data_IF_772143497593
#
_entry.id   IF_772143497593
#
_cell.length_a   1.000
_cell.length_b   1.000
_cell.length_c   1.000
_cell.angle_alpha   90.00
_cell.angle_beta   90.00
_cell.angle_gamma   90.00
#
_symmetry.space_group_name_H-M   'P 1'
#
loop_
_entity.id
_entity.type
_entity.pdbx_description
1 polymer ?
#
# COMPACT_ATOMS: atom_id res chain seq x y z
N UNK A 1 1.93 -7.06 23.11
CA UNK A 1 3.22 -6.87 21.85
C UNK A 1 3.34 -7.97 20.94
N UNK A 2 2.63 -7.08 19.38
CA UNK A 2 2.25 -7.70 18.44
C UNK A 2 3.96 -8.94 17.72
N UNK A 3 3.61 -10.19 17.87
CA UNK A 3 5.04 -11.40 17.48
C UNK A 3 5.01 -11.21 15.86
N UNK A 4 5.92 -11.21 15.47
CA UNK A 4 6.39 -11.50 13.86
C UNK A 4 6.97 -12.48 13.71
N UNK A 5 7.42 -13.50 13.00
CA UNK A 5 8.42 -14.11 11.99
C UNK A 5 9.11 -13.40 10.81
N UNK A 6 10.18 -12.95 10.91
CA UNK A 6 10.89 -12.69 10.21
C UNK A 6 10.81 -13.40 8.46
N UNK A 7 10.29 -13.26 7.70
CA UNK A 7 10.54 -13.78 6.30
C UNK A 7 11.52 -13.45 5.67
N UNK A 8 11.98 -12.07 5.25
CA UNK A 8 12.93 -11.91 4.82
C UNK A 8 13.77 -9.90 5.14
N UNK A 9 14.67 -10.14 5.59
CA UNK A 9 15.51 -9.23 6.14
C UNK A 9 15.84 -8.42 4.73
N UNK A 10 14.83 -6.87 4.64
CA UNK A 10 15.36 -6.49 3.14
C UNK A 10 16.33 -5.56 3.20
N UNK A 11 16.60 -4.86 3.67
CA UNK A 11 17.82 -3.65 4.25
C UNK A 11 17.70 -3.30 5.82
N UNK A 12 18.89 -2.58 6.56
CA UNK A 12 18.55 -2.55 8.03
C UNK A 12 17.27 -1.68 8.05
N UNK A 13 16.81 -0.68 7.71
CA UNK A 13 15.55 -0.46 7.78
C UNK A 13 14.31 -0.76 7.80
N UNK A 14 14.16 -2.31 6.79
CA UNK A 14 12.77 -2.50 5.86
C UNK A 14 12.47 -4.46 6.25
N UNK A 15 11.69 -4.75 6.90
CA UNK A 15 11.86 -6.00 7.03
C UNK A 15 10.19 -6.45 6.40
N UNK A 16 10.49 -8.06 5.85
CA UNK A 16 9.22 -8.99 5.57
C UNK A 16 9.27 -9.72 6.44
N UNK A 17 7.56 -9.52 7.26
CA UNK A 17 7.42 -10.19 8.48
C UNK A 17 6.53 -11.26 7.89
N UNK A 18 5.95 -12.37 8.83
CA UNK A 18 4.59 -12.58 9.28
C UNK A 18 3.75 -12.50 10.22
N UNK A 19 2.82 -11.61 10.54
CA UNK A 19 2.27 -11.12 11.67
C UNK A 19 1.63 -12.80 11.81
N UNK A 20 2.03 -13.42 13.45
CA UNK A 20 1.74 -14.23 14.15
C UNK A 20 0.40 -14.54 14.14
N UNK A 21 -0.49 -13.52 14.59
CA UNK A 21 -2.03 -12.92 14.99
C UNK A 21 -2.74 -13.67 14.18
N UNK A 22 -2.65 -12.80 12.87
CA UNK A 22 -3.11 -12.44 11.79
C UNK A 22 -2.40 -13.64 10.39
N UNK A 23 -1.30 -14.24 10.44
CA UNK A 23 -1.04 -14.85 9.87
C UNK A 23 -0.84 -13.82 8.38
N UNK A 24 -0.49 -12.68 8.16
CA UNK A 24 -0.29 -12.07 7.32
C UNK A 24 0.87 -11.74 6.89
N UNK A 25 1.61 -11.66 5.77
CA UNK A 25 2.66 -10.84 5.28
C UNK A 25 2.44 -9.37 5.08
N UNK A 26 3.86 -9.20 5.53
CA UNK A 26 3.47 -7.28 6.16
C UNK A 26 5.17 -6.54 6.09
N UNK A 27 5.29 -5.74 5.74
CA UNK A 27 6.69 -5.25 5.35
C UNK A 27 5.97 -3.86 6.54
N UNK A 28 7.55 -3.97 7.12
CA UNK A 28 7.79 -3.09 8.46
C UNK A 28 8.91 -2.45 7.93
N UNK A 29 8.74 -1.27 8.42
CA UNK A 29 9.55 -0.07 7.94
C UNK A 29 9.95 0.42 9.44
N UNK A 30 11.09 0.68 9.47
CA UNK A 30 11.38 1.51 10.77
C UNK A 30 12.65 1.89 11.16
N UNK A 31 13.31 3.13 11.87
CA UNK A 31 14.80 3.08 12.04
C UNK A 31 15.78 1.78 12.23
N UNK A 32 16.38 1.20 11.96
CA UNK A 32 17.49 -0.10 12.28
C UNK A 32 16.20 -0.86 12.35
N UNK A 33 15.33 -1.41 12.26
CA UNK A 33 14.19 -2.60 12.16
C UNK A 33 14.78 -4.01 11.70
N UNK A 34 15.43 -3.58 10.81
CA UNK A 34 15.97 -5.40 10.10
C UNK A 34 17.43 -5.71 10.71
N UNK A 35 18.30 -4.53 11.66
CA UNK A 35 19.32 -4.96 12.22
C UNK A 35 19.30 -5.93 12.60
N UNK A 36 20.61 -6.98 12.81
CA UNK A 36 20.76 -7.99 13.23
C UNK A 36 19.40 -9.11 13.35
N UNK A 37 18.47 -9.08 12.74
CA UNK A 37 17.46 -10.03 12.04
C UNK A 37 17.99 -10.90 11.02
N UNK A 38 17.21 -12.09 11.42
CA UNK A 38 17.55 -13.32 10.28
C UNK A 38 16.32 -13.90 9.88
N UNK A 39 15.96 -14.27 8.74
CA UNK A 39 15.33 -15.30 8.41
C UNK A 39 14.55 -16.24 9.35
N UNK A 40 13.26 -16.22 9.41
CA UNK A 40 12.84 -17.55 10.29
C UNK A 40 12.61 -17.30 12.22
N UNK A 41 13.40 -15.84 12.32
CA UNK A 41 13.33 -15.39 13.57
C UNK A 41 11.95 -15.02 14.03
N UNK A 42 11.80 -15.31 15.31
CA UNK A 42 10.54 -14.83 16.03
C UNK A 42 10.66 -13.77 16.58
N UNK A 43 10.48 -12.36 16.68
CA UNK A 43 10.69 -11.17 17.04
C UNK A 43 9.50 -10.47 18.01
N UNK A 44 9.39 -10.24 18.79
CA UNK A 44 8.52 -8.47 19.52
C UNK A 44 8.78 -7.73 18.96
N UNK A 45 7.70 -6.48 18.01
CA UNK A 45 8.32 -5.47 17.14
C UNK A 45 7.36 -4.34 18.55
N UNK A 46 7.73 -3.24 18.82
CA UNK A 46 7.06 -2.79 19.29
C UNK A 46 6.46 -1.70 18.41
N UNK A 47 5.03 -0.91 19.16
CA UNK A 47 4.60 -0.07 17.87
C UNK A 47 5.42 1.00 17.33
N UNK A 48 5.63 1.49 17.99
CA UNK A 48 6.81 2.88 18.50
C UNK A 48 8.03 2.65 17.51
N UNK A 49 8.67 1.44 17.25
CA UNK A 49 9.41 1.33 16.43
C UNK A 49 9.41 0.95 14.79
N UNK A 50 8.01 1.23 14.81
CA UNK A 50 7.09 0.70 12.89
C UNK A 50 6.92 2.18 13.06
N UNK A 51 7.46 2.94 11.72
CA UNK A 51 7.43 4.04 11.09
C UNK A 51 6.46 4.03 10.54
N UNK A 52 6.23 3.18 9.42
CA UNK A 52 5.36 2.48 8.61
C UNK A 52 5.24 0.48 8.17
N UNK A 53 4.37 0.26 8.54
CA UNK A 53 3.30 -0.76 7.76
C UNK A 53 2.69 -1.32 6.63
N UNK A 54 3.06 -2.08 5.27
CA UNK A 54 2.26 -2.65 4.42
C UNK A 54 2.39 -3.97 4.99
N UNK A 55 0.66 -4.37 3.96
CA UNK A 55 0.10 -5.34 3.85
C UNK A 55 1.29 -5.77 2.02
N UNK A 56 1.83 -6.92 2.08
CA UNK A 56 2.12 -7.59 1.13
C UNK A 56 1.54 -8.54 -0.12
N UNK A 57 1.05 -7.49 -1.34
CA UNK A 57 0.24 -8.07 -2.48
C UNK A 57 0.67 -8.96 -3.49
N UNK A 58 -0.10 -9.66 -3.87
CA UNK A 58 0.08 -10.28 -5.53
C UNK A 58 1.39 -10.74 -5.24
N UNK A 59 1.49 -12.54 -5.38
CA UNK A 59 2.43 -13.03 -5.89
C UNK A 59 3.36 -12.61 -7.03
N UNK A 60 3.09 -12.28 -8.02
CA UNK A 60 3.54 -11.63 -9.36
C UNK A 60 3.97 -10.61 -9.28
N UNK A 61 4.08 -9.14 -8.32
CA UNK A 61 4.23 -8.26 -8.06
C UNK A 61 5.70 -8.08 -7.24
N UNK A 62 5.62 -9.08 -6.32
CA UNK A 62 6.13 -9.15 -4.83
C UNK A 62 8.03 -9.34 -5.44
N UNK A 63 8.35 -9.78 -6.15
CA UNK A 63 9.19 -9.93 -6.65
C UNK A 63 10.41 -8.40 -7.13
N UNK A 64 9.33 -7.93 -8.31
CA UNK A 64 9.51 -7.17 -8.99
C UNK A 64 10.12 -5.30 -7.55
N UNK A 65 8.63 -5.81 -6.38
CA UNK A 65 8.38 -4.60 -5.54
C UNK A 65 9.72 -4.76 -4.29
N UNK A 66 10.02 -6.23 -4.08
CA UNK A 66 11.02 -6.32 -3.31
C UNK A 66 12.33 -6.14 -4.12
N UNK A 67 12.95 -6.09 -5.00
CA UNK A 67 14.17 -5.43 -5.47
C UNK A 67 13.95 -3.96 -5.84
N UNK A 68 13.04 -3.51 -5.64
CA UNK A 68 12.60 -1.56 -5.60
C UNK A 68 12.90 -1.86 -4.62
N UNK A 69 12.60 -1.84 -3.62
CA UNK A 69 12.70 -1.75 -1.64
C UNK A 69 14.02 -2.00 -1.72
N UNK A 70 15.11 -3.20 -2.22
CA UNK A 70 16.42 -3.19 -1.92
C UNK A 70 17.04 -2.37 -2.48
N UNK A 71 16.52 -1.56 -3.58
CA UNK A 71 17.60 -0.76 -4.23
C UNK A 71 17.09 0.55 -3.44
N UNK A 72 16.38 1.33 -3.02
CA UNK A 72 15.71 2.54 -2.70
C UNK A 72 16.49 2.77 -1.31
N UNK A 73 16.53 3.67 -0.95
CA UNK A 73 16.95 4.16 0.89
C UNK A 73 15.25 4.21 1.17
N UNK A 74 15.03 3.95 2.49
CA UNK A 74 13.68 4.57 3.21
C UNK A 74 13.57 5.95 3.29
N UNK A 75 14.69 6.61 3.26
CA UNK A 75 13.81 8.32 3.00
C UNK A 75 13.39 8.69 1.65
N UNK A 76 14.03 7.90 0.70
CA UNK A 76 12.99 8.02 -0.44
C UNK A 76 11.67 7.84 -0.51
N UNK A 77 11.87 6.35 -0.06
CA UNK A 77 9.91 6.26 0.16
C UNK A 77 9.46 6.85 0.82
N UNK A 78 10.03 7.72 2.14
CA UNK A 78 9.75 8.39 2.83
C UNK A 78 9.15 9.97 2.18
N UNK A 79 9.76 10.29 1.29
CA UNK A 79 9.59 11.22 1.42
C UNK A 79 8.29 11.29 -0.52
N UNK A 80 8.63 10.06 -0.97
CA UNK A 80 7.72 9.65 -2.03
C UNK A 80 6.17 10.00 -1.56
N UNK A 81 5.88 8.89 -0.31
CA UNK A 81 4.76 9.27 0.52
C UNK A 81 4.52 10.14 0.71
N UNK A 82 4.86 11.14 1.10
CA UNK A 82 4.61 12.44 1.59
C UNK A 82 3.96 13.54 -0.08
N UNK A 83 4.83 12.92 -1.51
CA UNK A 83 4.60 13.82 -2.48
C UNK A 83 3.49 13.05 -3.17
N UNK A 84 3.01 11.56 -2.63
CA UNK A 84 1.90 10.98 -2.57
C UNK A 84 0.59 11.69 -2.02
N UNK A 85 0.97 11.35 -0.49
CA UNK A 85 -0.04 12.70 0.29
C UNK A 85 -0.41 13.95 0.22
N UNK A 86 0.72 14.71 -0.18
CA UNK A 86 -0.29 16.08 -0.69
C UNK A 86 -0.92 16.02 -2.45
N UNK A 87 -0.37 15.54 -3.08
CA UNK A 87 -1.38 14.99 -4.29
C UNK A 87 -2.35 14.51 -3.95
N UNK A 88 -2.42 13.76 -3.26
CA UNK A 88 -3.98 12.97 -2.18
C UNK A 88 -5.05 14.13 -1.78
N UNK A 89 -4.21 14.70 -0.47
CA UNK A 89 -5.44 15.94 -0.87
C UNK A 89 -5.63 16.88 -1.34
N UNK A 90 -4.66 17.55 -2.53
CA UNK A 90 -5.51 18.33 -3.63
C UNK A 90 -6.18 17.81 -4.70
N UNK A 91 -6.09 16.71 -4.83
CA UNK A 91 -6.89 15.66 -5.82
C UNK A 91 -7.79 15.36 -5.00
N UNK A 92 -8.43 15.38 -3.72
CA UNK A 92 -9.64 14.96 -3.26
C UNK A 92 -9.75 14.08 -3.18
N UNK A 93 -8.90 12.73 -2.87
CA UNK A 93 -8.22 11.39 -2.85
C UNK A 93 -7.29 10.91 -1.37
N UNK A 94 -8.14 10.47 -0.58
CA UNK A 94 -7.52 9.84 0.30
C UNK A 94 -6.53 8.83 -0.04
N UNK A 95 -5.67 8.54 1.31
CA UNK A 95 -4.12 7.76 1.07
C UNK A 95 -5.19 6.03 1.05
N UNK A 96 -4.24 6.07 -0.32
CA UNK A 96 -4.66 4.56 -0.92
C UNK A 96 -3.17 4.18 -0.36
N UNK A 97 -3.24 3.79 1.12
CA UNK A 97 -1.81 2.91 1.56
C UNK A 97 -2.07 1.34 1.34
N UNK A 98 -2.63 0.94 0.44
CA UNK A 98 -3.21 -0.74 -0.03
C UNK A 98 -3.76 -1.17 -1.19
N UNK A 99 -4.26 -2.03 -1.17
CA UNK A 99 -4.80 -2.75 -2.38
C UNK A 99 -6.48 -1.61 -2.70
N UNK A 100 -6.50 -1.17 -1.27
CA UNK A 100 -7.21 -0.08 -1.66
C UNK A 100 -7.25 1.14 -3.14
N UNK A 101 -6.41 1.52 -3.21
CA UNK A 101 -6.17 2.10 -4.39
C UNK A 101 -6.27 1.32 -6.04
N UNK A 102 -6.75 0.00 -5.91
CA UNK A 102 -7.04 -0.92 -6.82
C UNK A 102 -8.48 -0.88 -6.71
N UNK A 103 -8.92 -0.76 -5.64
CA UNK A 103 -10.63 -0.71 -5.18
C UNK A 103 -11.24 0.34 -6.06
N UNK A 104 -10.85 1.45 -5.33
CA UNK A 104 -11.52 2.88 -6.08
C UNK A 104 -10.95 3.01 -7.76
N UNK A 105 -10.15 2.03 -8.46
CA UNK A 105 -10.26 1.94 -10.01
C UNK A 105 -11.28 1.23 -10.55
N UNK A 106 -11.39 0.36 -9.29
CA UNK A 106 -12.59 -0.64 -9.83
C UNK A 106 -13.73 -0.16 -9.98
N UNK A 107 -13.97 1.18 -9.10
CA UNK A 107 -15.29 1.56 -8.90
C UNK A 107 -15.87 2.78 -10.04
N UNK A 108 -14.74 3.09 -10.14
CA UNK A 108 -14.29 4.11 -11.40
C UNK A 108 -14.63 3.40 -12.64
N UNK A 109 -14.21 2.29 -13.18
CA UNK A 109 -14.82 1.58 -14.49
C UNK A 109 -15.95 1.33 -14.57
N UNK A 110 -16.69 1.19 -13.03
CA UNK A 110 -17.89 1.02 -13.84
C UNK A 110 -18.72 2.56 -13.69
N UNK A 111 -18.44 3.39 -12.88
CA UNK A 111 -19.06 4.73 -13.52
C UNK A 111 -18.85 5.06 -14.68
N UNK A 112 -17.80 5.03 -15.59
CA UNK A 112 -17.75 4.98 -16.58
C UNK A 112 -18.61 4.67 -17.99
N UNK A 113 -19.02 3.05 -17.58
CA UNK A 113 -19.46 2.52 -18.35
C UNK A 113 -21.11 2.88 -17.88
N UNK A 114 -21.61 3.52 -16.99
CA UNK A 114 -22.62 4.14 -16.85
C UNK A 114 -23.14 5.39 -17.41
N UNK A 115 -22.10 5.86 -17.60
CA UNK A 115 -22.22 7.49 -18.14
C UNK A 115 -22.50 7.60 -19.76
N UNK A 116 -22.83 6.43 -20.61
CA UNK A 116 -22.30 6.88 -21.72
C UNK A 116 -23.77 5.81 -22.30
N UNK A 117 -24.97 5.90 -21.44
CA UNK A 117 -26.52 5.04 -21.74
C UNK A 117 -27.58 5.97 -21.70
N UNK A 118 -27.60 6.84 -21.35
CA UNK A 118 -28.79 7.36 -20.96
C UNK A 118 -28.57 9.33 -21.50
N UNK A 119 -27.97 9.92 -22.18
CA UNK A 119 -28.58 11.11 -23.06
C UNK A 119 -28.11 11.06 -24.09
N UNK A 120 -29.59 9.84 -25.48
CA UNK A 120 -29.58 10.37 -26.08
C UNK A 120 -31.26 9.94 -27.18
N UNK A 121 -32.13 10.32 -26.44
CA UNK A 121 -33.74 10.45 -26.97
C UNK A 121 -34.34 11.49 -26.59
N UNK A 122 -33.62 12.80 -27.21
CA UNK A 122 -35.07 13.36 -27.82
C UNK A 122 -35.92 14.01 -26.92
N UNK A 123 -35.77 15.39 -26.93
CA UNK A 123 -35.96 16.66 -27.56
C UNK A 123 -37.34 16.49 -28.70
N UNK A 124 -38.25 17.39 -28.08
CA UNK A 124 -38.99 18.14 -28.87
C UNK A 124 -40.22 18.38 -28.07
N UNK A 125 -41.08 19.51 -28.06
CA UNK A 125 -42.48 20.48 -27.95
C UNK A 125 -42.97 20.55 -26.32
N UNK A 126 -43.93 21.47 -25.88
CA UNK A 126 -44.15 22.41 -25.93
C UNK A 126 -45.05 23.23 -24.53
N UNK A 127 -44.49 23.90 -24.00
CA UNK A 127 -45.86 24.28 -23.35
C UNK A 127 -46.69 25.27 -24.12
N UNK A 128 -48.12 24.77 -23.90
CA UNK A 128 -49.48 25.67 -24.20
C UNK A 128 -50.63 24.42 -24.37
#
# INVERSE_FOLDING_TARGET
>A
MPEYTVVKTLNNNVILVTDRQTSRELILIGKGIGFGKREGQAVSIPDEDIEKSFVAYNEKDRHAYYQLINQVDSKVIGVSEEIIALAEQQLGRQPQGSPLGRCLRRVKSRLSSNALRDRHSAGRFFCA
#
